data_IF_827563278905
#
_entry.id   IF_827563278905
#
_cell.length_a   1.000
_cell.length_b   1.000
_cell.length_c   1.000
_cell.angle_alpha   90.00
_cell.angle_beta   90.00
_cell.angle_gamma   90.00
#
_symmetry.space_group_name_H-M   'P 1'
#
loop_
_entity.id
_entity.type
_entity.pdbx_description
1 polymer ?
#
# COMPACT_ATOMS: atom_id res chain seq x y z
N UNK A 1 43.64 -48.45 -15.76
CA UNK A 1 43.03 -49.80 -15.12
C UNK A 1 41.97 -48.86 -14.11
N UNK A 2 40.92 -48.81 -14.77
CA UNK A 2 39.43 -49.64 -14.75
C UNK A 2 38.52 -48.76 -13.47
N UNK A 3 37.36 -48.68 -13.60
CA UNK A 3 36.20 -48.98 -14.22
C UNK A 3 35.45 -47.39 -13.70
N UNK A 4 34.45 -46.48 -14.60
CA UNK A 4 33.38 -46.71 -14.93
C UNK A 4 31.99 -46.91 -14.43
N UNK A 5 30.84 -46.19 -14.76
CA UNK A 5 29.18 -46.16 -14.64
C UNK A 5 28.68 -46.68 -13.12
N UNK A 6 27.82 -45.69 -12.37
CA UNK A 6 26.48 -44.81 -13.51
C UNK A 6 25.70 -44.66 -12.53
N UNK A 7 24.97 -43.25 -12.90
CA UNK A 7 23.12 -43.65 -12.21
C UNK A 7 22.53 -43.97 -11.05
N UNK A 8 22.28 -42.80 -10.58
CA UNK A 8 20.52 -42.25 -9.63
C UNK A 8 20.73 -41.19 -9.73
N UNK A 9 19.28 -40.93 -10.25
CA UNK A 9 18.11 -39.85 -10.81
C UNK A 9 17.25 -39.48 -9.42
N UNK A 10 17.01 -38.81 -8.35
CA UNK A 10 16.13 -38.72 -7.45
C UNK A 10 16.01 -37.06 -7.45
N UNK A 11 14.95 -36.78 -8.05
CA UNK A 11 13.59 -35.84 -7.64
C UNK A 11 13.83 -34.06 -6.55
N UNK A 12 13.77 -33.63 -7.36
CA UNK A 12 12.93 -32.62 -7.17
C UNK A 12 12.43 -32.15 -5.92
N UNK A 13 13.20 -31.34 -5.04
CA UNK A 13 12.24 -30.30 -4.61
C UNK A 13 12.13 -28.79 -5.19
N UNK A 14 11.24 -27.99 -5.75
CA UNK A 14 11.11 -27.05 -6.12
C UNK A 14 11.16 -26.15 -5.23
N UNK A 15 12.04 -25.01 -4.97
CA UNK A 15 12.39 -24.20 -3.83
C UNK A 15 11.09 -23.14 -4.28
N UNK A 16 9.52 -23.36 -3.63
CA UNK A 16 8.63 -22.33 -3.57
C UNK A 16 9.17 -21.58 -3.47
N UNK A 17 8.80 -20.17 -4.44
CA UNK A 17 8.92 -19.05 -4.88
C UNK A 17 8.26 -18.38 -3.16
N UNK A 18 8.76 -18.02 -2.25
CA UNK A 18 8.14 -17.54 -1.23
C UNK A 18 7.60 -15.75 -1.75
N UNK A 19 6.95 -16.07 -2.44
CA UNK A 19 6.17 -14.29 -2.93
C UNK A 19 5.30 -13.83 -1.65
N UNK A 20 5.66 -12.94 -0.84
CA UNK A 20 5.55 -12.30 0.21
C UNK A 20 4.04 -12.31 -0.06
N UNK A 21 3.55 -12.85 0.77
CA UNK A 21 2.16 -12.77 0.81
C UNK A 21 1.01 -11.58 1.53
N UNK A 22 2.23 -10.75 1.47
CA UNK A 22 1.88 -9.22 2.00
C UNK A 22 1.48 -8.66 1.32
N UNK A 23 1.48 -8.71 -0.16
CA UNK A 23 1.86 -7.90 -1.58
C UNK A 23 0.88 -8.12 -2.64
N UNK A 24 -0.34 -8.77 -1.56
CA UNK A 24 -1.54 -9.12 -2.47
C UNK A 24 -2.46 -8.10 -2.27
N UNK A 25 -2.67 -7.07 -2.68
CA UNK A 25 -3.82 -5.51 -2.61
C UNK A 25 -4.54 -6.47 -3.36
N UNK A 26 -6.40 -6.29 -3.55
CA UNK A 26 -7.57 -6.27 -3.94
C UNK A 26 -7.24 -6.06 -5.74
N UNK A 27 -5.82 -4.68 -5.70
CA UNK A 27 -5.78 -4.43 -7.26
C UNK A 27 -4.57 -4.99 -7.70
N UNK A 28 -4.40 -5.29 -8.30
CA UNK A 28 -2.22 -5.25 -8.80
C UNK A 28 -2.53 -3.83 -9.35
N UNK A 29 -1.08 -3.81 -10.26
CA UNK A 29 -1.51 -1.94 -10.06
C UNK A 29 -2.12 -1.58 -11.52
N UNK A 30 -3.02 -0.22 -11.42
CA UNK A 30 -3.76 0.66 -11.95
C UNK A 30 -3.33 1.01 -13.25
N UNK A 31 -3.00 0.13 -14.40
CA UNK A 31 -2.71 0.54 -15.52
C UNK A 31 -3.74 2.10 -16.22
N UNK A 32 -2.81 2.99 -15.88
CA UNK A 32 -3.08 4.43 -16.49
C UNK A 32 -2.54 4.03 -18.16
N UNK A 33 -4.10 4.70 -18.90
CA UNK A 33 -4.24 4.02 -20.39
C UNK A 33 -2.49 5.31 -21.07
N UNK A 34 -1.90 4.26 -21.48
CA UNK A 34 -0.95 4.73 -22.81
C UNK A 34 -1.05 3.36 -23.58
N UNK A 35 -1.53 3.91 -24.74
CA UNK A 35 -1.81 3.00 -26.05
C UNK A 35 -0.78 2.48 -26.42
N UNK A 36 -0.35 0.99 -27.03
CA UNK A 36 0.47 0.74 -27.68
C UNK A 36 1.54 0.08 -27.71
N UNK A 37 1.59 -1.29 -27.23
CA UNK A 37 1.96 -2.57 -27.20
C UNK A 37 1.00 -3.89 -26.66
N UNK A 38 0.87 -4.96 -27.70
CA UNK A 38 0.06 -5.93 -27.08
C UNK A 38 0.86 -7.28 -26.47
N UNK A 39 1.35 -6.96 -25.29
CA UNK A 39 1.71 -8.05 -24.29
C UNK A 39 0.49 -8.26 -24.12
N UNK A 40 0.70 -10.21 -23.82
CA UNK A 40 -0.84 -11.18 -23.06
C UNK A 40 -1.29 -10.50 -21.79
N UNK A 41 -1.67 -9.41 -21.57
CA UNK A 41 -2.66 -9.08 -20.47
C UNK A 41 -3.12 -10.51 -19.66
N UNK A 42 -2.36 -11.48 -19.01
CA UNK A 42 -3.05 -12.15 -18.24
C UNK A 42 -4.08 -11.34 -17.36
N UNK A 43 -5.44 -11.45 -17.00
CA UNK A 43 -6.24 -11.21 -16.45
C UNK A 43 -5.90 -12.18 -15.26
N UNK A 44 -5.24 -11.75 -14.04
CA UNK A 44 -5.18 -12.69 -12.41
C UNK A 44 -6.32 -11.61 -12.51
N UNK A 45 -8.24 -11.98 -12.75
CA UNK A 45 -9.00 -11.85 -11.81
C UNK A 45 -8.56 -12.54 -10.43
N UNK A 46 -8.13 -12.12 -9.47
CA UNK A 46 -8.18 -12.67 -8.54
C UNK A 46 -9.42 -12.82 -7.50
N UNK A 47 -10.07 -14.22 -7.96
CA UNK A 47 -11.34 -14.60 -7.28
C UNK A 47 -11.78 -14.20 -6.15
N UNK A 48 -10.68 -13.99 -5.41
CA UNK A 48 -10.74 -13.95 -3.73
C UNK A 48 -9.16 -13.41 -2.91
N UNK A 49 -9.45 -13.02 -1.86
CA UNK A 49 -7.69 -13.00 -1.10
C UNK A 49 -7.67 -14.56 -0.46
N UNK A 50 -6.46 -14.00 0.27
CA UNK A 50 -6.46 -15.13 1.53
C UNK A 50 -7.70 -14.82 2.53
N UNK A 51 -7.70 -16.08 3.33
CA UNK A 51 -8.23 -16.15 4.45
C UNK A 51 -7.93 -14.71 5.20
N UNK A 52 -8.94 -14.19 6.26
CA UNK A 52 -8.48 -12.93 6.93
C UNK A 52 -7.51 -13.37 8.07
N UNK A 53 -6.52 -12.65 8.29
CA UNK A 53 -5.27 -12.72 9.18
C UNK A 53 -5.70 -12.20 10.55
N UNK A 54 -5.76 -13.37 11.33
CA UNK A 54 -6.22 -12.93 12.92
C UNK A 54 -5.51 -11.95 13.58
N UNK A 55 -3.99 -11.47 13.05
CA UNK A 55 -3.28 -10.80 13.47
C UNK A 55 -2.99 -9.14 12.39
N UNK A 56 -2.52 -8.31 13.09
CA UNK A 56 -2.62 -6.95 12.04
C UNK A 56 -3.84 -5.94 11.51
N UNK A 57 -3.80 -4.87 10.92
CA UNK A 57 -4.30 -4.21 11.01
C UNK A 57 -5.27 -4.13 9.37
N UNK A 58 -5.67 -5.64 8.46
CA UNK A 58 -7.00 -5.98 8.07
C UNK A 58 -8.18 -6.83 8.49
N UNK A 59 -9.26 -6.54 8.00
CA UNK A 59 -10.45 -6.46 8.48
C UNK A 59 -11.50 -7.17 7.36
N UNK A 60 -11.87 -8.15 7.76
CA UNK A 60 -12.55 -8.26 6.59
C UNK A 60 -14.28 -8.05 6.58
N UNK A 61 -14.87 -7.64 6.03
CA UNK A 61 -16.78 -7.85 6.46
C UNK A 61 -17.21 -8.12 5.19
N UNK A 62 -18.35 -9.12 5.36
CA UNK A 62 -19.04 -9.18 4.26
C UNK A 62 -20.16 -7.89 4.19
N UNK A 63 -20.65 -7.70 5.04
CA UNK A 63 -21.56 -6.08 5.12
C UNK A 63 -21.73 -5.78 7.16
N UNK A 64 -21.78 -4.38 7.30
CA UNK A 64 -22.17 -4.00 8.09
C UNK A 64 -23.42 -2.87 8.43
N UNK A 65 -24.49 -4.10 8.36
CA UNK A 65 -25.87 -3.10 8.04
C UNK A 65 -26.65 -3.04 9.98
N UNK A 66 -26.61 -1.82 10.24
CA UNK A 66 -27.69 -1.89 11.17
C UNK A 66 -26.99 -2.73 12.33
N UNK A 67 -26.00 -2.54 12.79
CA UNK A 67 -25.66 -3.56 14.30
C UNK A 67 -26.54 -3.06 15.10
N UNK A 68 -27.07 -3.94 16.31
CA UNK A 68 -27.24 -3.30 17.62
C UNK A 68 -26.51 -2.77 18.29
N UNK A 69 -26.79 -2.22 19.63
CA UNK A 69 -26.13 -1.45 20.17
C UNK A 69 -24.30 -2.61 20.82
N UNK A 70 -24.56 -3.69 21.02
CA UNK A 70 -23.80 -4.46 21.85
C UNK A 70 -22.69 -4.69 20.97
N UNK A 71 -23.45 -5.37 19.45
CA UNK A 71 -22.57 -5.69 18.54
C UNK A 71 -21.45 -4.48 17.81
N UNK A 72 -22.43 -3.51 17.92
CA UNK A 72 -21.80 -2.14 17.78
C UNK A 72 -20.48 -1.71 18.18
N UNK A 73 -20.36 -1.64 19.73
CA UNK A 73 -19.50 -1.88 21.02
C UNK A 73 -18.59 -2.66 20.64
N UNK A 74 -18.77 -3.96 19.91
CA UNK A 74 -17.79 -4.77 19.51
C UNK A 74 -17.02 -4.35 18.44
N UNK A 75 -17.70 -4.14 17.34
CA UNK A 75 -16.98 -3.31 16.27
C UNK A 75 -16.45 -2.25 16.62
N UNK A 76 -16.21 -1.57 17.13
CA UNK A 76 -15.66 -0.58 17.37
C UNK A 76 -14.65 -0.67 18.45
N UNK A 77 -14.49 -1.90 19.60
CA UNK A 77 -13.05 -2.54 20.42
C UNK A 77 -12.76 -2.91 19.43
N UNK A 78 -13.55 -3.85 18.31
CA UNK A 78 -12.52 -4.23 17.44
C UNK A 78 -11.43 -3.25 16.25
N UNK A 79 -12.05 -2.11 15.96
CA UNK A 79 -11.65 -1.30 15.06
C UNK A 79 -10.67 -0.30 15.67
N UNK A 80 -10.32 -0.26 17.19
CA UNK A 80 -9.92 0.17 17.74
C UNK A 80 -8.35 -0.69 17.60
N UNK A 81 -8.43 -2.13 17.94
CA UNK A 81 -7.83 -2.94 18.08
C UNK A 81 -6.82 -3.03 16.85
N UNK A 82 -7.37 -3.16 15.38
CA UNK A 82 -7.02 -3.43 14.11
C UNK A 82 -5.78 -1.29 14.23
N UNK A 83 -6.57 -0.80 14.60
CA UNK A 83 -5.79 0.61 14.18
C UNK A 83 -4.66 0.30 15.06
N UNK A 84 -4.64 -0.25 16.51
CA UNK A 84 -3.46 0.00 17.51
C UNK A 84 -2.28 -1.23 16.72
N UNK A 85 -2.60 -2.04 16.16
CA UNK A 85 -2.02 -3.05 15.24
C UNK A 85 -1.36 -2.43 14.18
N UNK A 86 -2.49 -1.43 13.23
CA UNK A 86 -1.69 -0.66 12.05
C UNK A 86 -1.58 0.77 12.59
N UNK A 87 -0.77 0.76 13.71
CA UNK A 87 0.00 1.92 14.24
C UNK A 87 -1.01 3.14 13.40
N UNK A 88 -1.85 3.54 13.98
CA UNK A 88 -3.13 4.13 13.39
C UNK A 88 -3.80 4.02 11.93
N UNK A 89 -3.71 3.35 11.38
CA UNK A 89 -3.98 3.11 10.15
C UNK A 89 -4.80 1.44 10.19
N UNK A 90 -5.92 0.79 9.64
CA UNK A 90 -6.72 0.13 9.65
C UNK A 90 -7.48 -0.21 7.80
N UNK A 91 -7.31 -1.34 7.40
CA UNK A 91 -7.80 -1.47 5.97
C UNK A 91 -8.85 -2.56 6.37
N UNK A 92 -10.27 -1.87 5.93
CA UNK A 92 -11.14 -2.22 5.97
C UNK A 92 -11.41 -3.29 4.51
N UNK A 93 -12.24 -4.42 4.36
CA UNK A 93 -12.49 -4.80 2.92
C UNK A 93 -14.32 -5.22 3.43
N UNK A 94 -14.92 -4.83 2.51
CA UNK A 94 -16.26 -4.81 2.56
C UNK A 94 -16.50 -5.09 0.99
N UNK A 95 -17.36 -6.22 1.63
CA UNK A 95 -18.12 -7.33 0.25
C UNK A 95 -17.10 -8.53 0.21
N UNK A 96 -16.15 -8.70 1.07
CA UNK A 96 -15.41 -9.88 1.34
C UNK A 96 -15.72 -10.83 2.58
N UNK A 97 -15.64 -12.37 2.44
CA UNK A 97 -15.92 -12.78 3.23
C UNK A 97 -14.51 -13.66 4.07
N UNK A 98 -14.67 -14.10 5.70
CA UNK A 98 -13.84 -14.22 6.27
C UNK A 98 -12.76 -15.12 5.63
N UNK A 99 -13.08 -16.15 4.92
CA UNK A 99 -12.62 -17.20 3.97
C UNK A 99 -11.72 -15.83 2.72
N UNK A 100 -12.12 -14.69 2.53
CA UNK A 100 -11.14 -14.13 1.39
C UNK A 100 -11.93 -14.27 0.33
N UNK A 101 -13.31 -15.07 0.17
CA UNK A 101 -14.14 -15.37 -0.90
C UNK A 101 -14.67 -13.68 -1.28
N UNK A 102 -14.75 -13.24 -2.31
CA UNK A 102 -15.45 -12.18 -3.54
C UNK A 102 -16.90 -12.41 -3.14
N UNK A 103 -17.82 -12.25 -2.38
CA UNK A 103 -19.11 -12.21 -2.36
C UNK A 103 -20.14 -10.89 -2.75
N UNK A 104 -19.25 -10.17 -2.79
CA UNK A 104 -19.71 -8.50 -3.03
C UNK A 104 -20.95 -8.02 -1.95
N UNK A 105 -21.36 -7.14 -2.08
CA UNK A 105 -22.63 -6.19 -1.58
C UNK A 105 -23.50 -5.42 -2.60
N UNK A 106 -25.04 -5.29 -2.31
CA UNK A 106 -25.28 -4.43 -3.21
C UNK A 106 -24.79 -2.80 -3.31
N UNK A 107 -25.70 -2.17 -4.12
CA UNK A 107 -24.95 -0.79 -3.70
C UNK A 107 -25.91 -0.26 -2.20
N UNK A 108 -26.93 -0.28 -2.20
CA UNK A 108 -27.91 -0.30 -0.78
C UNK A 108 -27.22 -0.19 0.27
N UNK A 109 -26.47 -1.64 0.26
CA UNK A 109 -26.00 -2.80 1.16
C UNK A 109 -24.62 -2.17 1.80
N UNK A 110 -23.97 -1.28 0.71
CA UNK A 110 -22.37 -0.89 0.71
C UNK A 110 -22.95 0.53 1.51
N UNK A 111 -23.60 1.34 0.92
CA UNK A 111 -23.59 2.27 1.54
C UNK A 111 -24.15 2.43 3.12
N UNK A 112 -25.13 1.75 4.08
CA UNK A 112 -25.53 0.87 4.77
C UNK A 112 -24.17 0.77 5.72
N UNK A 113 -23.52 -0.07 4.97
CA UNK A 113 -22.37 -0.49 5.79
C UNK A 113 -20.91 0.67 5.61
N UNK A 114 -20.93 1.22 4.71
CA UNK A 114 -19.67 2.54 4.99
C UNK A 114 -20.79 3.40 6.12
N UNK A 115 -21.94 3.84 6.03
CA UNK A 115 -22.29 4.64 7.13
C UNK A 115 -21.94 4.23 8.38
N UNK A 116 -22.24 2.89 8.89
CA UNK A 116 -21.58 1.88 10.13
C UNK A 116 -20.69 2.15 10.00
N UNK A 117 -19.57 2.13 9.17
CA UNK A 117 -18.12 1.88 9.48
C UNK A 117 -17.60 3.73 9.84
N UNK A 118 -18.90 4.29 9.63
CA UNK A 118 -18.30 5.98 9.81
C UNK A 118 -18.64 6.64 10.87
N UNK A 119 -19.98 5.86 11.67
CA UNK A 119 -20.19 5.77 13.05
C UNK A 119 -19.21 5.15 14.06
N UNK A 120 -18.77 4.11 13.72
CA UNK A 120 -17.59 3.56 14.46
C UNK A 120 -16.50 4.58 14.59
N UNK A 121 -15.87 4.92 13.18
CA UNK A 121 -14.23 5.71 13.08
C UNK A 121 -14.72 7.29 13.87
N UNK A 122 -16.09 7.91 13.60
CA UNK A 122 -16.21 8.81 14.32
C UNK A 122 -15.98 8.71 15.71
N UNK A 123 -16.72 7.67 16.48
CA UNK A 123 -16.53 7.76 17.44
C UNK A 123 -15.02 7.11 18.32
N UNK A 124 -14.13 7.05 17.67
CA UNK A 124 -12.82 6.42 17.68
C UNK A 124 -11.77 7.69 17.36
N UNK A 125 -12.38 8.91 17.29
CA UNK A 125 -11.67 10.29 16.18
C UNK A 125 -10.84 9.48 15.44
N UNK A 126 -11.30 8.64 14.25
CA UNK A 126 -10.23 8.09 13.01
C UNK A 126 -11.85 9.16 11.89
N UNK A 127 -10.86 9.05 11.06
CA UNK A 127 -10.85 9.45 9.30
C UNK A 127 -11.17 8.15 8.69
N UNK A 128 -11.89 8.22 7.52
CA UNK A 128 -12.37 7.11 6.57
C UNK A 128 -11.66 7.61 5.25
N UNK A 129 -11.25 6.80 4.45
CA UNK A 129 -11.19 7.08 3.25
C UNK A 129 -11.46 5.45 1.91
N UNK A 130 -12.49 5.80 1.13
CA UNK A 130 -12.10 4.93 0.51
C UNK A 130 -11.43 4.47 -0.97
N UNK A 131 -10.42 3.93 -0.82
CA UNK A 131 -8.56 3.27 -1.56
C UNK A 131 -9.67 2.75 -2.95
N UNK A 132 -10.00 1.54 -2.85
CA UNK A 132 -11.01 1.31 -4.32
C UNK A 132 -12.41 0.85 -4.04
N UNK A 133 -12.33 0.50 -5.45
CA UNK A 133 -14.10 -0.05 -5.53
C UNK A 133 -13.84 -1.09 -6.74
N UNK A 134 -14.74 -2.25 -6.46
CA UNK A 134 -14.35 -2.81 -7.42
C UNK A 134 -16.33 -3.36 -8.01
N UNK A 135 -16.55 -3.49 -8.87
CA UNK A 135 -18.00 -4.19 -9.63
C UNK A 135 -17.87 -5.36 -10.19
N UNK A 136 -18.38 -6.57 -9.29
CA UNK A 136 -18.51 -7.76 -9.98
C UNK A 136 -20.00 -7.71 -11.11
N UNK A 137 -19.66 -9.14 -11.63
CA UNK A 137 -21.00 -8.91 -12.61
C UNK A 137 -22.39 -8.99 -11.95
N UNK A 138 -22.97 -9.15 -10.59
CA UNK A 138 -24.19 -8.95 -10.63
C UNK A 138 -24.40 -7.85 -10.23
N UNK A 139 -24.02 -6.83 -10.09
CA UNK A 139 -23.90 -5.14 -9.86
C UNK A 139 -23.22 -5.56 -8.51
N UNK A 140 -22.67 -6.40 -7.95
CA UNK A 140 -22.24 -6.22 -6.42
C UNK A 140 -21.01 -5.69 -6.49
N UNK A 141 -20.64 -5.08 -5.33
CA UNK A 141 -19.55 -3.97 -4.87
C UNK A 141 -18.33 -4.80 -4.24
N UNK A 142 -17.15 -4.56 -3.71
CA UNK A 142 -16.70 -4.53 -3.44
C UNK A 142 -15.68 -3.52 -2.93
N UNK A 143 -15.02 -2.83 -1.38
CA UNK A 143 -14.52 -1.88 -1.08
C UNK A 143 -13.21 -2.21 -0.06
N UNK A 144 -12.45 -1.21 -0.23
CA UNK A 144 -11.02 -0.89 0.24
C UNK A 144 -11.35 0.34 0.58
N UNK A 145 -11.60 0.47 2.18
CA UNK A 145 -11.61 1.13 2.98
C UNK A 145 -10.35 1.46 3.98
N UNK A 146 -9.43 2.49 4.05
CA UNK A 146 -9.07 3.00 4.59
C UNK A 146 -9.78 3.64 5.82
N UNK A 147 -9.04 3.09 7.32
CA UNK A 147 -9.17 4.31 8.57
C UNK A 147 -8.06 4.66 8.82
N UNK A 148 -7.88 5.41 9.45
CA UNK A 148 -7.28 6.10 9.90
C UNK A 148 -7.02 7.38 11.03
N UNK A 149 -6.55 6.92 12.26
CA UNK A 149 -6.46 8.10 13.52
C UNK A 149 -4.88 8.11 13.89
N UNK A 150 -4.95 9.71 13.80
CA UNK A 150 -3.30 9.74 14.68
C UNK A 150 -3.68 10.01 16.00
N UNK A 151 -2.11 8.89 16.52
CA UNK A 151 -2.37 8.38 17.47
C UNK A 151 -2.15 9.90 18.54
N UNK A 152 -3.20 8.96 19.63
CA UNK A 152 -2.64 10.74 20.68
C UNK A 152 -1.47 11.34 20.90
N UNK A 153 -1.00 10.19 21.10
CA UNK A 153 0.81 10.29 21.61
C UNK A 153 1.59 10.94 20.37
N UNK A 154 1.08 11.01 19.33
CA UNK A 154 2.08 11.29 18.13
C UNK A 154 1.19 12.68 17.10
N UNK A 155 2.21 13.81 16.71
CA UNK A 155 1.71 14.82 15.94
C UNK A 155 1.06 13.70 14.19
N UNK A 156 2.02 13.03 13.83
CA UNK A 156 1.64 12.26 12.49
C UNK A 156 2.20 10.50 12.51
N UNK A 157 1.83 9.79 11.62
CA UNK A 157 2.41 8.41 10.89
C UNK A 157 3.79 8.80 10.74
N UNK A 158 5.28 7.95 10.85
CA UNK A 158 6.54 8.23 10.32
C UNK A 158 6.73 7.02 9.81
N UNK A 159 6.50 6.61 8.58
CA UNK A 159 7.33 5.44 8.21
C UNK A 159 8.74 5.66 6.92
N UNK A 160 9.03 4.80 7.38
CA UNK A 160 10.81 4.48 6.78
C UNK A 160 11.17 3.64 6.10
N UNK A 161 11.37 4.13 4.63
CA UNK A 161 11.40 3.23 3.65
C UNK A 161 13.27 3.36 3.06
N UNK A 162 13.72 2.11 3.44
CA UNK A 162 15.52 1.99 3.06
C UNK A 162 15.14 1.52 1.26
N UNK A 163 15.80 2.32 0.28
CA UNK A 163 15.75 1.64 -1.09
C UNK A 163 17.70 1.06 -1.27
N UNK A 164 17.50 -0.44 -1.27
CA UNK A 164 18.74 -0.92 -1.28
C UNK A 164 18.34 -1.52 -2.99
N UNK A 165 20.05 -1.52 -3.78
CA UNK A 165 20.33 -2.31 -4.93
C UNK A 165 21.63 -2.29 -5.24
N UNK A 166 22.08 -2.82 -6.78
CA UNK A 166 23.07 -2.67 -7.41
C UNK A 166 23.23 -1.24 -7.80
N UNK A 167 24.70 -0.76 -8.44
CA UNK A 167 24.60 0.23 -9.61
C UNK A 167 24.08 0.03 -10.23
N UNK A 168 23.19 1.35 -10.42
CA UNK A 168 22.14 1.47 -11.98
C UNK A 168 21.30 1.46 -11.92
N UNK A 169 20.90 0.41 -10.95
CA UNK A 169 19.76 -0.37 -10.78
C UNK A 169 18.54 0.76 -11.00
N UNK A 170 18.68 2.06 -10.93
CA UNK A 170 17.59 3.23 -11.31
C UNK A 170 17.24 3.44 -9.42
N UNK A 171 18.04 3.24 -8.79
CA UNK A 171 16.92 3.55 -7.03
C UNK A 171 17.17 4.71 -6.86
N UNK A 172 18.11 6.02 -7.23
CA UNK A 172 17.62 7.46 -7.25
C UNK A 172 16.72 7.94 -8.01
N UNK A 173 17.17 7.53 -9.62
CA UNK A 173 15.87 7.69 -10.32
C UNK A 173 14.56 7.65 -9.96
N UNK A 174 13.92 6.60 -9.44
CA UNK A 174 12.88 5.70 -8.75
C UNK A 174 12.77 7.17 -7.57
N UNK A 175 13.38 7.42 -6.71
CA UNK A 175 13.31 8.39 -5.47
C UNK A 175 12.87 9.93 -6.31
N UNK A 176 13.86 9.91 -7.00
CA UNK A 176 13.76 11.66 -7.60
C UNK A 176 12.11 11.52 -8.33
N UNK A 177 11.79 10.73 -9.03
CA UNK A 177 10.34 10.35 -9.57
C UNK A 177 9.20 10.68 -8.71
N UNK A 178 9.34 9.60 -7.59
CA UNK A 178 8.48 9.80 -6.65
C UNK A 178 8.43 11.22 -5.57
N UNK A 179 9.65 11.53 -5.05
CA UNK A 179 9.74 12.81 -4.63
C UNK A 179 9.72 13.99 -5.22
N UNK A 180 9.66 14.36 -6.55
CA UNK A 180 9.66 15.86 -6.95
C UNK A 180 8.32 15.39 -8.37
N UNK A 181 7.63 14.10 -8.33
CA UNK A 181 6.57 14.21 -10.00
C UNK A 181 7.05 14.03 -11.11
N UNK A 182 8.32 14.13 -11.34
CA UNK A 182 8.99 14.40 -12.88
C UNK A 182 9.62 13.10 -13.30
N UNK A 183 8.54 12.37 -14.24
CA UNK A 183 9.08 11.56 -15.12
C UNK A 183 10.60 11.38 -15.66
N UNK A 184 11.05 10.37 -15.34
CA UNK A 184 12.94 10.33 -15.41
C UNK A 184 12.44 9.96 -16.95
N UNK A 185 13.57 10.53 -17.90
CA UNK A 185 14.01 10.56 -19.26
C UNK A 185 14.64 9.44 -19.73
N UNK A 186 14.89 8.12 -19.16
CA UNK A 186 16.21 7.17 -19.20
C UNK A 186 17.07 6.90 -19.08
N UNK A 187 17.20 9.17 -18.76
CA UNK A 187 19.02 8.87 -18.77
C UNK A 187 19.30 9.48 -17.05
N UNK A 188 18.55 8.95 -16.19
CA UNK A 188 18.65 9.98 -15.06
C UNK A 188 18.39 11.14 -14.66
N UNK A 189 17.78 12.20 -15.73
CA UNK A 189 16.94 13.01 -14.96
C UNK A 189 16.65 13.61 -13.71
N UNK A 190 15.64 12.56 -13.20
CA UNK A 190 15.46 12.87 -12.07
C UNK A 190 15.91 12.68 -10.76
N UNK A 191 16.88 11.59 -11.02
CA UNK A 191 18.01 11.99 -9.76
C UNK A 191 18.91 13.25 -9.88
N UNK A 192 19.35 13.93 -11.19
CA UNK A 192 20.06 15.21 -10.49
C UNK A 192 19.58 15.93 -9.48
N UNK A 193 17.94 16.04 -9.33
CA UNK A 193 17.31 16.56 -8.23
C UNK A 193 17.58 15.91 -6.59
N UNK A 194 18.56 15.31 -6.83
CA UNK A 194 19.25 14.30 -5.48
C UNK A 194 20.58 14.23 -5.63
N UNK A 195 21.29 14.69 -6.46
CA UNK A 195 22.60 14.63 -5.89
C UNK A 195 22.93 16.10 -4.88
N UNK A 196 23.91 15.93 -3.99
CA UNK A 196 24.20 16.99 -3.40
C UNK A 196 25.42 17.42 -3.22
N UNK A 197 26.94 16.29 -3.78
CA UNK A 197 28.07 16.63 -3.97
C UNK A 197 28.61 17.04 -6.15
N UNK A 198 29.35 17.97 -6.04
CA UNK A 198 29.72 18.17 -7.23
C UNK A 198 30.15 16.78 -7.90
N UNK A 199 30.85 16.27 -7.50
CA UNK A 199 31.23 14.53 -7.64
C UNK A 199 30.62 13.51 -7.93
N UNK A 200 29.21 13.95 -7.53
CA UNK A 200 27.97 13.22 -7.78
C UNK A 200 27.74 13.47 -9.00
N UNK A 201 27.02 14.69 -9.28
CA UNK A 201 26.79 15.38 -10.33
C UNK A 201 27.65 15.25 -11.91
N UNK A 202 29.37 15.16 -11.31
CA UNK A 202 30.03 14.99 -12.64
C UNK A 202 30.25 13.46 -13.07
N UNK A 203 29.86 12.30 -11.82
CA UNK A 203 30.07 10.86 -12.37
C UNK A 203 28.84 10.56 -12.41
N UNK A 204 27.91 11.15 -12.30
CA UNK A 204 26.17 10.70 -12.47
C UNK A 204 25.98 9.06 -11.40
N UNK A 205 26.86 9.58 -10.13
CA UNK A 205 26.59 8.44 -9.12
C UNK A 205 26.11 9.08 -8.04
N UNK A 206 25.41 8.31 -7.12
CA UNK A 206 25.29 8.84 -5.61
C UNK A 206 26.40 8.19 -4.78
N UNK A 207 27.19 9.39 -4.02
CA UNK A 207 27.95 8.82 -3.04
C UNK A 207 27.29 8.76 -1.43
N UNK A 208 26.66 9.53 -1.00
CA UNK A 208 25.91 9.61 0.22
C UNK A 208 24.68 9.46 0.80
N UNK A 209 24.72 8.81 1.76
CA UNK A 209 23.30 8.28 2.29
C UNK A 209 22.49 10.02 2.26
N UNK A 210 21.30 9.83 1.83
CA UNK A 210 20.50 11.14 1.39
C UNK A 210 18.62 10.45 1.93
N UNK A 211 18.16 11.52 2.73
CA UNK A 211 17.03 11.36 3.34
C UNK A 211 15.82 12.45 1.69
N UNK A 212 14.68 11.70 1.85
CA UNK A 212 13.76 12.41 0.91
C UNK A 212 12.82 12.03 1.79
N UNK A 213 11.52 13.22 1.88
CA UNK A 213 10.19 12.96 2.61
C UNK A 213 9.55 13.41 1.78
N UNK A 214 7.83 12.64 2.00
CA UNK A 214 6.74 12.82 1.29
C UNK A 214 5.90 12.65 2.15
N UNK A 215 4.70 13.79 2.06
CA UNK A 215 3.90 13.99 2.91
C UNK A 215 2.75 13.56 2.65
N UNK A 216 1.47 12.76 3.15
CA UNK A 216 -0.07 12.59 2.98
C UNK A 216 -0.41 12.95 3.81
N UNK A 217 -2.00 13.37 3.33
CA UNK A 217 -3.06 14.20 4.24
C UNK A 217 -3.75 12.92 4.56
N UNK A 218 -5.19 13.20 5.61
CA UNK A 218 -6.00 12.62 5.84
C UNK A 218 -6.57 11.77 4.58
N UNK A 219 -6.86 12.53 3.89
CA UNK A 219 -7.53 12.29 2.40
C UNK A 219 -6.70 11.41 1.48
N UNK A 220 -5.08 10.88 1.94
CA UNK A 220 -4.40 10.28 1.34
C UNK A 220 -3.97 10.80 -0.24
N UNK A 221 -3.80 11.96 -0.13
CA UNK A 221 -3.40 13.03 -1.39
C UNK A 221 -2.01 13.50 -0.95
N UNK A 222 -0.65 13.16 -1.74
CA UNK A 222 0.22 14.00 -1.73
C UNK A 222 0.60 14.99 -1.52
N UNK A 223 1.77 15.70 -0.08
CA UNK A 223 2.27 16.89 -0.19
C UNK A 223 3.34 16.06 -0.66
N UNK A 224 3.92 16.83 -1.44
CA UNK A 224 5.55 17.07 -1.70
C UNK A 224 6.28 18.27 -2.10
N UNK A 225 7.24 18.20 -2.51
CA UNK A 225 7.84 19.46 -2.78
C UNK A 225 7.72 20.66 -3.91
N UNK A 226 6.37 20.29 -4.65
CA UNK A 226 5.79 20.94 -5.38
C UNK A 226 5.08 22.20 -4.98
N UNK A 227 4.36 21.50 -3.67
CA UNK A 227 3.38 22.15 -2.86
C UNK A 227 4.29 22.97 -2.08
N UNK A 228 5.19 22.43 -0.96
CA UNK A 228 6.09 23.28 0.23
C UNK A 228 7.31 23.41 -0.38
N UNK A 229 8.03 24.51 0.95
CA UNK A 229 9.58 24.56 0.28
C UNK A 229 10.21 23.97 1.02
N UNK A 230 10.21 23.28 2.00
CA UNK A 230 10.50 22.66 3.41
C UNK A 230 10.48 21.13 3.87
N UNK A 231 11.27 20.29 4.39
CA UNK A 231 10.58 18.95 4.46
C UNK A 231 9.73 19.02 5.85
N UNK A 232 10.17 20.63 6.63
CA UNK A 232 9.41 21.24 8.04
C UNK A 232 7.85 21.33 7.62
N UNK A 233 7.53 22.24 7.00
CA UNK A 233 6.27 22.29 6.07
C UNK A 233 5.53 21.20 5.70
N UNK A 234 6.11 20.11 4.87
CA UNK A 234 5.68 18.83 4.30
C UNK A 234 5.27 18.23 5.92
N UNK A 235 6.25 18.03 6.80
CA UNK A 235 5.93 17.19 7.84
C UNK A 235 4.59 17.77 8.96
N UNK A 236 4.49 19.20 8.90
CA UNK A 236 3.73 19.94 9.33
C UNK A 236 1.91 19.56 9.03
N UNK A 237 2.35 19.76 7.85
CA UNK A 237 1.05 19.79 7.18
C UNK A 237 0.20 18.18 6.88
N UNK A 238 1.32 17.46 6.91
CA UNK A 238 0.88 15.91 6.59
C UNK A 238 0.57 15.15 7.77
N UNK A 239 -0.46 14.42 8.12
CA UNK A 239 -0.90 13.62 9.01
C UNK A 239 0.04 11.82 9.01
N UNK A 240 0.22 11.95 7.46
CA UNK A 240 1.51 10.84 7.61
C UNK A 240 2.62 11.34 6.97
N UNK A 241 4.18 10.83 7.10
CA UNK A 241 4.89 11.63 6.33
C UNK A 241 6.02 9.52 6.45
N UNK A 242 6.36 9.63 4.84
CA UNK A 242 6.68 8.64 4.39
C UNK A 242 8.36 9.26 4.46
N UNK A 243 9.44 8.86 4.91
CA UNK A 243 11.08 9.31 4.92
C UNK A 243 11.92 8.08 4.22
N UNK A 244 12.12 8.17 2.94
CA UNK A 244 12.94 7.47 2.22
C UNK A 244 14.49 7.57 2.15
N UNK A 245 15.16 6.80 2.26
CA UNK A 245 16.20 6.55 2.68
C UNK A 245 17.31 5.59 1.86
N UNK A 246 18.19 5.85 0.71
CA UNK A 246 18.92 5.75 -0.12
C UNK A 246 20.35 5.76 -0.54
N UNK A 247 21.44 5.32 -0.95
CA UNK A 247 22.55 5.34 -1.03
C UNK A 247 22.77 5.05 -3.06
#
# INVERSE_FOLDING_TARGET
MSNRDSILNRNGKSENNHVDKHMISLFGPVDDDDDNEKVPRSPFILTGLPPEPQEGNIEYKLKLIDPNPDRLEHLITQMNWRLQEGQGEALYEIGVEDCGTFSGVSSEELEASLATLKTMADRLDASITKLHERKLENERHIVEVLVRKVPDDQHFIDLRVCVLGTVDSGKSSLVGVCTHGELDNGRGRARLNLFRHLHEIQTGRTSSITHEILGFNDLGESIDYRCCRTANEICDRSTKSIKIVYV
#
